data_IF_588405726675
#
_entry.id   IF_588405726675
#
_cell.length_a   1.000
_cell.length_b   1.000
_cell.length_c   1.000
_cell.angle_alpha   90.00
_cell.angle_beta   90.00
_cell.angle_gamma   90.00
#
_symmetry.space_group_name_H-M   'P 1'
#
loop_
_entity.id
_entity.type
_entity.pdbx_description
1 polymer ?
#
# COMPACT_ATOMS: atom_id res chain seq x y z
N UNK A 1 6.09 6.41 10.99
CA UNK A 1 6.55 6.54 12.36
C UNK A 1 5.40 6.88 13.36
N UNK A 2 4.04 6.95 13.53
CA UNK A 2 3.31 6.89 14.00
C UNK A 2 3.06 5.70 14.91
N UNK A 3 3.12 4.54 14.05
CA UNK A 3 3.21 2.83 14.64
C UNK A 3 4.62 3.09 15.85
N UNK A 4 5.64 3.44 15.58
CA UNK A 4 7.00 3.37 16.68
C UNK A 4 6.57 4.16 17.10
N UNK A 5 5.77 5.22 17.49
CA UNK A 5 5.31 6.15 18.04
C UNK A 5 4.54 5.21 19.29
N UNK A 6 3.54 3.95 18.99
CA UNK A 6 2.96 3.73 20.21
C UNK A 6 3.56 2.02 20.27
N UNK A 7 5.56 2.46 20.72
CA UNK A 7 5.99 1.15 20.59
C UNK A 7 5.90 0.09 20.24
N UNK A 8 5.33 0.01 18.55
CA UNK A 8 5.02 -1.25 17.77
C UNK A 8 6.23 -1.12 17.20
N UNK A 9 6.96 -2.15 16.87
CA UNK A 9 8.16 -2.84 15.97
C UNK A 9 7.94 -2.34 14.01
N UNK A 10 8.02 -0.92 13.81
CA UNK A 10 8.22 -1.13 12.48
C UNK A 10 9.21 -0.29 11.51
N UNK A 11 9.43 -1.04 10.42
CA UNK A 11 10.50 -0.38 9.38
C UNK A 11 9.94 -0.06 8.58
N UNK A 12 10.33 1.15 7.42
CA UNK A 12 10.30 0.96 5.75
C UNK A 12 11.04 0.81 5.03
N UNK A 13 10.71 0.07 4.06
CA UNK A 13 11.46 -1.15 3.28
C UNK A 13 12.30 -0.48 2.36
N UNK A 14 13.65 -0.65 2.26
CA UNK A 14 14.78 0.12 1.91
C UNK A 14 15.46 0.96 2.90
N UNK A 15 15.28 1.02 3.90
CA UNK A 15 16.01 1.92 5.45
C UNK A 15 16.76 1.01 5.64
N UNK A 16 18.00 1.58 5.57
CA UNK A 16 19.31 1.12 5.97
C UNK A 16 19.24 0.30 7.47
N UNK A 17 18.12 0.70 8.47
CA UNK A 17 18.15 -0.05 9.47
C UNK A 17 17.41 -1.23 9.42
N UNK A 18 17.06 -1.31 8.43
CA UNK A 18 15.45 -2.30 7.92
C UNK A 18 16.15 -3.80 8.76
N UNK A 19 15.41 -4.11 9.57
CA UNK A 19 16.11 -5.82 9.67
C UNK A 19 15.21 -6.55 8.35
N UNK A 20 15.72 -8.16 8.53
CA UNK A 20 15.43 -8.93 7.67
C UNK A 20 13.73 -9.47 7.67
N UNK A 21 12.99 -9.21 7.37
CA UNK A 21 12.02 -10.03 7.02
C UNK A 21 11.81 -11.40 7.47
N UNK A 22 10.82 -11.78 8.25
CA UNK A 22 10.25 -13.37 8.93
C UNK A 22 8.61 -13.86 8.22
N UNK A 23 8.56 -14.78 8.75
CA UNK A 23 7.35 -15.33 8.65
C UNK A 23 6.56 -14.71 10.13
N UNK A 24 7.34 -14.09 11.35
CA UNK A 24 5.98 -13.35 12.10
C UNK A 24 5.71 -11.86 11.80
N UNK A 25 6.02 -11.66 10.49
CA UNK A 25 5.65 -9.90 10.38
C UNK A 25 4.59 -10.17 8.93
N UNK A 26 4.35 -8.54 9.05
CA UNK A 26 3.41 -7.88 7.95
C UNK A 26 3.90 -6.87 7.27
N UNK A 27 4.52 -7.25 6.48
CA UNK A 27 4.70 -6.54 4.71
C UNK A 27 3.66 -5.55 4.80
N UNK A 28 2.94 -4.21 4.59
CA UNK A 28 1.76 -3.34 4.47
C UNK A 28 2.82 -2.45 3.29
N UNK A 29 1.92 -2.56 1.78
CA UNK A 29 1.98 -2.04 0.43
C UNK A 29 1.06 -1.23 -0.10
N UNK A 30 1.54 -0.41 -0.46
CA UNK A 30 0.37 0.81 -0.67
C UNK A 30 0.28 0.77 -2.47
N UNK A 31 -0.01 0.35 -2.83
CA UNK A 31 -0.47 0.62 -4.68
C UNK A 31 -1.32 0.61 -5.35
N UNK A 32 -1.84 2.04 -5.42
CA UNK A 32 -3.31 2.78 -5.93
C UNK A 32 -3.75 1.97 -7.47
N UNK A 33 -2.36 1.80 -8.53
CA UNK A 33 -3.34 0.95 -9.10
C UNK A 33 -2.92 -0.43 -9.45
N UNK A 34 -3.24 -1.23 -7.90
CA UNK A 34 -2.95 -2.65 -7.57
C UNK A 34 -1.67 -3.16 -7.75
N UNK A 35 -0.83 -3.24 -8.65
CA UNK A 35 0.54 -3.55 -9.00
C UNK A 35 1.02 -2.80 -9.52
N UNK A 36 2.84 -2.97 -9.20
CA UNK A 36 4.21 -2.53 -10.26
C UNK A 36 5.08 -3.02 -9.86
N UNK A 37 6.36 -3.09 -10.74
CA UNK A 37 6.85 -4.34 -10.60
C UNK A 37 7.90 -4.10 -9.20
N UNK A 38 8.30 -3.18 -8.75
CA UNK A 38 8.93 -3.54 -7.66
C UNK A 38 7.94 -3.24 -6.22
N UNK A 39 6.56 -3.78 -6.17
CA UNK A 39 6.13 -3.67 -4.98
C UNK A 39 6.01 -5.50 -5.20
N UNK A 40 5.41 -5.89 -6.75
CA UNK A 40 5.53 -7.17 -6.85
C UNK A 40 6.62 -7.64 -6.60
N UNK A 41 7.53 -7.49 -6.80
CA UNK A 41 8.81 -8.11 -6.18
C UNK A 41 9.53 -7.87 -5.33
N UNK A 42 9.18 -7.15 -4.07
CA UNK A 42 8.71 -7.18 -2.78
C UNK A 42 8.10 -8.02 -2.25
N UNK A 43 6.95 -7.92 -2.68
CA UNK A 43 5.71 -9.12 -2.05
C UNK A 43 5.81 -9.94 -2.04
N UNK A 44 6.51 -10.45 -3.00
CA UNK A 44 7.02 -11.59 -4.14
C UNK A 44 8.59 -12.16 -2.52
N UNK A 45 8.89 -11.83 -2.83
CA UNK A 45 10.00 -11.80 -1.41
C UNK A 45 9.50 -12.07 0.02
N UNK A 46 8.94 -10.93 0.47
CA UNK A 46 7.78 -11.09 1.84
C UNK A 46 7.33 -12.54 1.83
N UNK A 47 6.03 -13.18 0.95
CA UNK A 47 5.79 -14.24 0.48
C UNK A 47 6.93 -15.53 0.92
N UNK A 48 7.81 -15.46 0.38
CA UNK A 48 8.83 -16.57 0.45
C UNK A 48 9.39 -16.80 1.28
N UNK A 49 9.72 -15.76 2.14
CA UNK A 49 9.80 -15.81 3.56
C UNK A 49 8.99 -16.18 4.79
N UNK A 50 7.27 -16.50 3.61
CA UNK A 50 6.72 -16.76 5.07
C UNK A 50 5.57 -15.45 5.85
N UNK A 51 6.25 -14.12 5.07
CA UNK A 51 5.44 -13.25 6.15
C UNK A 51 4.07 -13.00 5.01
N UNK A 52 3.04 -12.28 6.51
CA UNK A 52 2.08 -11.80 5.88
C UNK A 52 2.01 -10.70 4.99
N UNK A 53 1.70 -10.41 3.80
CA UNK A 53 1.09 -9.42 3.24
C UNK A 53 0.51 -8.64 2.96
N UNK A 54 -0.06 -6.98 3.63
CA UNK A 54 -1.50 -6.76 3.10
C UNK A 54 -0.99 -5.85 2.02
N UNK A 55 -1.50 -5.48 1.17
CA UNK A 55 -1.89 -4.55 0.04
C UNK A 55 -2.81 -3.95 -0.20
N UNK A 56 -2.73 -2.72 -0.28
CA UNK A 56 -4.04 -1.30 -0.48
C UNK A 56 -4.10 -0.92 -1.56
N UNK A 57 -4.97 -1.16 -2.17
CA UNK A 57 -5.10 -0.28 -3.62
C UNK A 57 -6.34 -0.05 -4.04
N UNK A 58 -6.45 0.99 -4.63
CA UNK A 58 -7.95 1.55 -5.49
C UNK A 58 -8.26 0.57 -6.24
N UNK A 59 -7.98 -0.08 -6.90
CA UNK A 59 -7.73 -1.03 -7.88
C UNK A 59 -8.02 -2.44 -7.82
N UNK A 60 -8.57 -3.54 -6.75
CA UNK A 60 -8.38 -4.58 -6.45
C UNK A 60 -8.64 -5.57 -7.86
N UNK A 61 -9.32 -5.72 -8.60
CA UNK A 61 -9.25 -6.54 -9.45
C UNK A 61 -8.48 -6.64 -11.20
N UNK A 62 -7.57 -5.33 -10.75
CA UNK A 62 -6.71 -4.84 -11.90
C UNK A 62 -5.78 -4.76 -11.40
N UNK A 63 -4.92 -6.59 -11.28
CA UNK A 63 -3.41 -6.28 -10.85
C UNK A 63 -2.64 -5.33 -11.44
N UNK A 64 -2.38 -4.91 -12.60
CA UNK A 64 -1.80 -4.38 -13.95
C UNK A 64 -1.68 -2.91 -13.72
N UNK A 65 -0.60 -2.42 -13.96
CA UNK A 65 -0.42 -0.77 -13.91
C UNK A 65 -1.03 -0.33 -16.20
N UNK A 66 -2.39 -1.28 -16.25
CA UNK A 66 -2.86 -1.27 -17.36
C UNK A 66 -3.88 -0.19 -17.44
N UNK A 67 -3.89 1.32 -17.98
CA UNK A 67 -4.66 1.89 -18.14
C UNK A 67 -5.50 3.09 -17.14
N UNK A 68 -4.89 3.57 -16.71
CA UNK A 68 -5.11 4.96 -16.56
C UNK A 68 -5.49 6.35 -17.92
N UNK A 69 -5.98 5.11 -18.53
CA UNK A 69 -6.67 5.63 -19.73
C UNK A 69 -8.12 5.54 -20.34
N UNK A 70 -9.03 6.10 -20.07
CA UNK A 70 -9.82 5.92 -19.76
C UNK A 70 -10.92 5.13 -21.34
N UNK A 71 -10.94 4.13 -20.84
CA UNK A 71 -11.66 3.05 -22.09
C UNK A 71 -12.64 2.25 -20.86
N UNK A 72 -13.67 1.95 -20.46
CA UNK A 72 -15.01 2.34 -21.51
C UNK A 72 -16.53 2.49 -20.80
N UNK A 73 -17.13 3.43 -21.24
CA UNK A 73 -18.41 3.29 -20.87
C UNK A 73 -19.31 4.20 -19.69
N UNK A 74 -18.57 4.23 -18.60
CA UNK A 74 -18.88 4.65 -17.24
C UNK A 74 -18.82 6.44 -17.37
N UNK A 75 -20.02 6.88 -16.48
CA UNK A 75 -20.03 8.53 -17.26
C UNK A 75 -18.75 8.58 -15.24
N UNK A 76 -17.73 9.04 -16.18
CA UNK A 76 -16.42 9.19 -15.17
C UNK A 76 -16.72 10.62 -14.92
N UNK A 77 -17.08 10.86 -13.48
CA UNK A 77 -17.15 12.25 -12.61
C UNK A 77 -15.46 12.87 -12.66
N UNK A 78 -15.33 14.19 -13.71
CA UNK A 78 -14.57 14.74 -13.23
C UNK A 78 -13.07 14.42 -12.57
N UNK A 79 -12.16 14.24 -12.30
CA UNK A 79 -10.84 14.10 -11.39
C UNK A 79 -10.99 15.28 -10.60
N UNK A 80 -11.20 15.22 -9.42
CA UNK A 80 -11.38 16.46 -8.94
C UNK A 80 -10.07 16.73 -8.50
N UNK A 81 -9.26 15.65 -8.05
CA UNK A 81 -7.94 15.67 -7.81
C UNK A 81 -6.53 15.07 -9.28
N UNK A 82 -5.77 15.74 -9.58
CA UNK A 82 -4.64 15.06 -10.51
C UNK A 82 -4.34 13.73 -10.08
N UNK A 83 -4.41 12.87 -10.97
CA UNK A 83 -3.06 11.87 -10.45
C UNK A 83 -3.78 11.05 -9.45
N UNK A 84 -3.14 10.03 -8.86
CA UNK A 84 -3.34 9.10 -7.49
C UNK A 84 -3.55 9.85 -6.03
N UNK A 85 -3.63 11.48 -6.07
CA UNK A 85 -3.69 12.36 -4.96
C UNK A 85 -5.07 12.10 -4.06
N UNK A 86 -6.19 11.71 -4.74
CA UNK A 86 -7.47 11.27 -3.52
C UNK A 86 -6.73 9.76 -3.36
N UNK A 87 -6.12 9.12 -3.41
CA UNK A 87 -6.06 7.82 -3.21
C UNK A 87 -4.92 8.23 -2.06
N UNK A 88 -3.99 9.18 -2.15
CA UNK A 88 -2.70 9.63 -0.86
C UNK A 88 -3.28 10.00 -0.13
N UNK A 89 -4.73 10.75 0.07
CA UNK A 89 -5.04 11.78 0.71
C UNK A 89 -6.36 10.83 1.51
N UNK A 90 -6.74 9.33 0.99
CA UNK A 90 -7.75 9.02 1.75
C UNK A 90 -6.66 7.98 2.67
N UNK A 91 -5.45 7.28 2.10
CA UNK A 91 -4.88 6.32 3.33
C UNK A 91 -4.04 7.38 3.76
N UNK A 92 -4.30 8.71 3.95
CA UNK A 92 -3.41 9.23 5.63
C UNK A 92 -4.42 8.98 6.61
N UNK A 93 -5.86 9.58 5.82
CA UNK A 93 -7.40 9.95 6.68
C UNK A 93 -6.68 7.97 7.23
N UNK A 94 -6.85 7.02 6.23
CA UNK A 94 -7.25 5.78 6.49
C UNK A 94 -5.94 5.25 7.75
N UNK A 95 -4.73 5.66 7.85
CA UNK A 95 -3.86 5.41 8.80
C UNK A 95 -3.79 6.05 10.12
N UNK A 96 -4.18 7.31 9.77
CA UNK A 96 -4.86 8.13 11.02
C UNK A 96 -5.72 7.62 12.18
N UNK A 97 -7.16 6.98 11.32
CA UNK A 97 -7.98 6.34 12.06
C UNK A 97 -7.57 4.96 12.41
N UNK A 98 -6.40 3.81 11.68
CA UNK A 98 -6.26 2.39 12.36
C UNK A 98 -4.98 2.89 13.47
N UNK A 99 -4.16 4.33 13.73
CA UNK A 99 -3.60 4.98 14.61
C UNK A 99 -3.96 5.23 16.09
N UNK A 100 -5.56 6.08 15.41
CA UNK A 100 -6.50 5.59 16.75
C UNK A 100 -7.45 4.89 17.57
N UNK A 101 -7.57 3.46 16.65
CA UNK A 101 -8.48 2.53 16.54
C UNK A 101 -6.96 1.27 17.89
N UNK A 102 -5.83 1.72 17.76
CA UNK A 102 -4.65 0.54 17.98
C UNK A 102 -4.21 1.87 19.68
N UNK A 103 -4.89 2.73 19.81
CA UNK A 103 -4.61 3.23 21.08
C UNK A 103 -5.42 3.10 22.09
#
# INVERSE_FOLDING_TARGET
MRLAHLGISTHFVFDITTSPITSTDLLIALAGPGGFSTVDAICSMARSRGARVLVLTAQPETGTMADDEGTTGEKKSRPLMSMGSLYEGAMFVLFEVVVYQLV
#
